data_IF_770571574513
#
_entry.id   IF_770571574513
#
_cell.length_a   1.000
_cell.length_b   1.000
_cell.length_c   1.000
_cell.angle_alpha   90.00
_cell.angle_beta   90.00
_cell.angle_gamma   90.00
#
_symmetry.space_group_name_H-M   'P 1'
#
loop_
_entity.id
_entity.type
_entity.pdbx_description
1 polymer ?
#
# COMPACT_ATOMS: atom_id res chain seq x y z
N UNK A 1 18.87 82.67 25.13
CA UNK A 1 19.93 81.92 24.52
C UNK A 1 19.48 80.56 24.80
N UNK A 2 20.11 79.75 23.08
CA UNK A 2 19.46 78.80 23.12
C UNK A 2 19.03 76.99 23.52
N UNK A 3 18.95 76.10 23.30
CA UNK A 3 18.90 74.93 24.07
C UNK A 3 18.21 73.76 23.33
N UNK A 4 17.64 73.55 21.78
CA UNK A 4 16.78 72.89 21.18
C UNK A 4 17.59 71.50 21.35
N UNK A 5 17.51 70.51 21.91
CA UNK A 5 17.98 69.04 21.76
C UNK A 5 17.27 67.88 22.70
N UNK A 6 16.12 67.44 22.50
CA UNK A 6 15.89 66.30 23.55
C UNK A 6 14.73 65.26 22.75
N UNK A 7 14.73 65.33 21.85
CA UNK A 7 13.66 64.34 20.97
C UNK A 7 13.97 63.55 20.46
N UNK A 8 15.10 63.47 19.81
CA UNK A 8 15.33 62.73 18.46
C UNK A 8 15.98 61.53 18.62
N UNK A 9 16.40 61.46 20.28
CA UNK A 9 17.10 59.88 20.44
C UNK A 9 15.66 59.05 21.18
N UNK A 10 14.56 59.13 21.18
CA UNK A 10 13.58 58.22 21.82
C UNK A 10 13.59 57.42 20.41
N UNK A 11 13.12 58.03 18.80
CA UNK A 11 12.17 57.86 17.87
C UNK A 11 13.08 57.03 17.36
N UNK A 12 14.90 56.93 17.58
CA UNK A 12 15.67 55.87 16.40
C UNK A 12 16.15 54.79 17.32
N UNK A 13 15.91 55.05 18.74
CA UNK A 13 15.43 53.95 19.68
C UNK A 13 14.91 53.08 19.15
N UNK A 14 13.35 53.33 19.30
CA UNK A 14 12.29 52.29 19.38
C UNK A 14 12.69 51.27 17.67
N UNK A 15 13.02 52.33 16.64
CA UNK A 15 12.99 51.93 15.53
C UNK A 15 14.20 51.07 15.36
N UNK A 16 15.35 51.01 15.88
CA UNK A 16 16.32 49.96 15.86
C UNK A 16 15.82 48.44 16.60
N UNK A 17 14.76 49.06 17.64
CA UNK A 17 14.41 47.72 18.21
C UNK A 17 13.58 47.17 17.05
N UNK A 18 12.25 47.31 16.43
CA UNK A 18 11.68 47.04 15.59
C UNK A 18 12.35 45.99 14.45
N UNK A 19 12.92 46.81 13.97
CA UNK A 19 14.32 46.45 12.62
C UNK A 19 15.25 45.34 13.19
N UNK A 20 15.52 45.23 14.62
CA UNK A 20 16.30 44.18 14.74
C UNK A 20 15.40 42.51 15.21
N UNK A 21 13.90 42.56 14.79
CA UNK A 21 13.01 41.64 15.72
C UNK A 21 12.12 40.85 14.46
N UNK A 22 12.89 40.53 13.26
CA UNK A 22 12.38 39.01 12.48
C UNK A 22 12.66 37.80 12.33
N UNK A 23 13.94 37.66 13.28
CA UNK A 23 14.99 36.12 13.23
C UNK A 23 14.50 35.32 14.02
N UNK A 24 13.59 35.82 15.09
CA UNK A 24 13.44 34.87 16.51
C UNK A 24 11.96 34.03 16.36
N UNK A 25 11.39 34.01 15.25
CA UNK A 25 10.64 33.31 15.24
C UNK A 25 11.18 31.52 15.51
N UNK A 26 11.21 30.64 16.41
CA UNK A 26 11.08 29.21 15.84
C UNK A 26 10.75 28.86 14.50
N UNK A 27 11.83 28.84 14.04
CA UNK A 27 11.01 27.46 12.75
C UNK A 27 10.21 26.51 13.32
N UNK A 28 9.04 26.42 13.30
CA UNK A 28 7.98 25.32 13.23
C UNK A 28 9.11 23.84 13.06
N UNK A 29 9.11 22.95 14.29
CA UNK A 29 10.01 21.89 13.60
C UNK A 29 8.63 21.07 13.17
N UNK A 30 8.45 21.27 11.71
CA UNK A 30 7.64 20.17 11.21
C UNK A 30 8.00 18.69 11.14
N UNK A 31 7.99 18.26 12.80
CA UNK A 31 8.29 17.14 12.97
C UNK A 31 7.30 15.88 11.79
N UNK A 32 6.51 15.97 11.37
CA UNK A 32 5.79 15.34 9.87
C UNK A 32 7.01 15.32 8.31
N UNK A 33 7.39 16.30 8.26
CA UNK A 33 7.94 16.85 7.70
C UNK A 33 9.50 15.76 7.13
N UNK A 34 9.68 16.12 8.42
CA UNK A 34 10.84 15.42 9.21
C UNK A 34 11.19 13.82 8.89
N UNK A 35 10.09 13.50 9.81
CA UNK A 35 9.83 11.87 9.67
C UNK A 35 9.93 11.57 8.66
N UNK A 36 9.30 12.26 7.38
CA UNK A 36 9.63 11.60 5.99
C UNK A 36 10.09 11.65 5.26
N UNK A 37 11.08 12.61 5.53
CA UNK A 37 12.20 13.15 5.07
C UNK A 37 13.32 11.61 5.64
N UNK A 38 13.11 11.26 6.67
CA UNK A 38 14.43 10.09 7.37
C UNK A 38 13.53 9.08 7.05
N UNK A 39 12.36 8.78 6.51
CA UNK A 39 11.70 7.51 6.22
C UNK A 39 12.18 7.43 4.73
N UNK A 40 12.30 8.08 3.95
CA UNK A 40 12.96 8.08 2.77
C UNK A 40 14.11 8.06 2.43
N UNK A 41 15.56 8.78 3.39
CA UNK A 41 16.55 8.07 3.36
C UNK A 41 17.20 7.03 4.07
N UNK A 42 16.34 6.19 5.17
CA UNK A 42 16.39 4.80 4.94
C UNK A 42 15.91 4.00 3.97
N UNK A 43 14.62 4.20 2.83
CA UNK A 43 14.44 3.83 1.71
C UNK A 43 15.75 3.63 0.82
N UNK A 44 16.83 5.02 0.88
CA UNK A 44 17.82 5.16 0.26
C UNK A 44 18.96 4.43 0.90
N UNK A 45 18.88 4.09 1.40
CA UNK A 45 20.19 2.89 2.78
C UNK A 45 19.74 1.48 2.13
N UNK A 46 18.34 1.24 1.91
CA UNK A 46 18.19 -0.10 1.80
C UNK A 46 17.99 -0.49 -0.23
N UNK A 47 18.33 0.35 -0.56
CA UNK A 47 18.76 0.22 -2.10
C UNK A 47 19.98 0.71 -2.89
N UNK A 48 20.58 0.69 -2.02
CA UNK A 48 21.97 1.57 -2.41
C UNK A 48 22.60 0.48 -3.49
N UNK A 49 22.97 0.46 -4.77
CA UNK A 49 23.57 -0.08 -5.47
C UNK A 49 25.01 -0.91 -5.19
N UNK A 50 25.81 -0.59 -4.25
CA UNK A 50 26.72 -1.00 -3.73
C UNK A 50 26.54 -2.01 -2.89
N UNK A 51 25.50 -2.00 -2.65
CA UNK A 51 24.51 -3.64 -1.21
C UNK A 51 23.97 -2.65 -0.38
N UNK A 52 22.66 -2.92 0.59
CA UNK A 52 22.06 -2.55 1.28
C UNK A 52 22.84 -2.29 2.73
N UNK A 53 22.58 -1.18 3.04
CA UNK A 53 23.03 -0.30 4.43
C UNK A 53 22.03 -0.65 5.40
N UNK A 54 21.17 -1.88 5.93
CA UNK A 54 20.01 -2.61 6.61
C UNK A 54 20.37 -1.56 7.89
N UNK A 55 21.36 -1.89 8.55
CA UNK A 55 21.65 -1.04 9.85
C UNK A 55 21.32 0.07 10.26
N UNK A 56 21.98 1.37 8.78
CA UNK A 56 21.71 2.39 8.75
C UNK A 56 20.07 2.78 8.76
N UNK A 57 19.76 1.82 7.80
CA UNK A 57 18.29 2.26 7.27
C UNK A 57 17.29 1.66 8.58
N UNK A 58 17.44 0.82 9.46
CA UNK A 58 16.89 0.43 10.69
C UNK A 58 17.11 2.36 11.18
N UNK A 59 17.73 2.90 11.47
CA UNK A 59 18.19 4.02 12.21
C UNK A 59 16.83 5.13 12.00
N UNK A 60 17.28 5.22 10.67
CA UNK A 60 16.42 6.26 9.99
C UNK A 60 14.87 5.95 10.23
N UNK A 61 14.15 4.62 9.86
CA UNK A 61 13.07 4.16 10.22
C UNK A 61 12.71 4.51 11.51
N UNK A 62 13.37 4.06 13.12
CA UNK A 62 13.50 4.39 14.04
C UNK A 62 12.98 5.73 14.43
N UNK A 63 14.28 6.27 13.88
CA UNK A 63 14.03 7.55 14.09
C UNK A 63 12.77 8.42 13.71
N UNK A 64 12.52 8.24 12.19
CA UNK A 64 11.35 8.80 11.84
C UNK A 64 9.83 7.86 12.40
N UNK A 65 9.66 7.27 12.98
CA UNK A 65 8.99 6.40 13.98
C UNK A 65 8.49 7.53 15.27
N UNK A 66 9.81 7.97 15.80
CA UNK A 66 10.01 8.42 17.01
C UNK A 66 9.31 9.61 16.62
N UNK A 67 9.68 10.57 15.69
CA UNK A 67 9.44 12.10 14.96
C UNK A 67 7.97 11.70 14.85
N UNK A 68 7.44 11.10 13.88
CA UNK A 68 5.74 10.61 13.85
C UNK A 68 4.96 10.60 14.99
N UNK A 69 5.67 10.42 16.69
CA UNK A 69 5.17 10.42 17.55
C UNK A 69 4.83 8.90 17.76
N UNK A 70 5.83 7.87 17.67
CA UNK A 70 5.71 6.44 17.43
C UNK A 70 5.06 5.74 16.68
N UNK A 71 4.16 6.36 16.02
CA UNK A 71 3.20 5.54 15.20
C UNK A 71 3.46 6.42 13.76
N UNK A 72 4.04 5.28 12.74
CA UNK A 72 4.54 5.37 11.07
C UNK A 72 4.34 3.91 10.52
N UNK A 73 3.11 3.82 10.02
CA UNK A 73 3.47 2.20 9.70
C UNK A 73 3.73 1.64 8.38
N UNK A 74 4.12 2.65 7.73
CA UNK A 74 4.96 2.87 6.84
C UNK A 74 6.24 2.21 6.97
N UNK A 75 6.75 3.15 7.55
CA UNK A 75 8.22 2.92 8.33
C UNK A 75 8.56 1.42 9.20
N UNK A 76 7.77 0.70 9.86
CA UNK A 76 7.29 -0.47 10.51
C UNK A 76 7.29 -1.83 9.50
N UNK A 77 6.12 -1.60 8.02
CA UNK A 77 6.24 -2.06 7.14
C UNK A 77 8.29 -2.41 6.46
N UNK A 78 8.83 -1.20 6.12
CA UNK A 78 9.92 -0.91 6.33
C UNK A 78 10.77 -1.77 6.83
N UNK A 79 10.77 -1.99 8.24
CA UNK A 79 11.48 -2.56 9.46
C UNK A 79 10.67 -4.09 8.78
N UNK A 80 10.34 -4.40 8.75
CA UNK A 80 9.62 -5.92 8.38
C UNK A 80 10.68 -6.48 7.28
N UNK A 81 10.50 -5.19 6.43
CA UNK A 81 10.93 -6.01 4.98
C UNK A 81 12.41 -6.25 5.31
N UNK A 82 13.60 -5.71 5.93
CA UNK A 82 14.96 -5.92 6.41
C UNK A 82 15.06 -7.23 7.32
N UNK A 83 14.34 -7.60 8.34
CA UNK A 83 14.25 -8.17 9.19
C UNK A 83 13.74 -9.53 8.18
N UNK A 84 12.81 -9.63 6.93
CA UNK A 84 12.67 -10.48 6.38
C UNK A 84 13.87 -10.71 5.07
N UNK A 85 14.67 -9.75 5.05
CA UNK A 85 15.83 -10.03 3.87
C UNK A 85 16.62 -10.76 4.33
N UNK A 86 17.11 -10.35 5.89
CA UNK A 86 18.09 -11.19 7.00
C UNK A 86 17.40 -12.42 7.34
N UNK A 87 16.57 -12.79 6.78
CA UNK A 87 15.73 -14.39 7.26
C UNK A 87 15.54 -14.23 8.89
N UNK A 88 15.20 -13.05 9.58
CA UNK A 88 14.67 -12.74 10.67
C UNK A 88 13.38 -12.94 11.18
N UNK A 89 12.68 -14.75 10.44
CA UNK A 89 11.12 -14.15 9.73
C UNK A 89 10.21 -13.34 11.33
N UNK A 90 10.70 -14.17 12.17
CA UNK A 90 10.06 -13.59 14.23
C UNK A 90 9.62 -12.34 14.27
N UNK A 91 10.70 -12.07 13.74
CA UNK A 91 11.03 -10.80 13.81
C UNK A 91 10.58 -9.42 12.78
N UNK A 92 10.35 -10.00 11.19
CA UNK A 92 9.54 -9.51 10.63
C UNK A 92 8.21 -9.82 10.43
N UNK A 93 7.79 -10.51 10.77
CA UNK A 93 5.69 -11.10 11.04
C UNK A 93 5.61 -9.70 12.33
N UNK A 94 6.64 -9.67 13.47
CA UNK A 94 6.49 -9.31 15.04
C UNK A 94 6.05 -7.48 14.05
N UNK A 95 6.56 -7.04 13.21
CA UNK A 95 7.38 -5.52 12.81
C UNK A 95 5.52 -5.15 11.35
N UNK A 96 5.01 -6.37 10.04
CA UNK A 96 4.11 -6.73 9.59
C UNK A 96 2.41 -6.15 10.42
N UNK A 97 2.43 -7.54 11.33
CA UNK A 97 1.58 -7.72 12.71
C UNK A 97 1.57 -5.83 12.91
N UNK A 98 2.09 -5.20 13.65
CA UNK A 98 2.28 -3.83 14.06
C UNK A 98 1.95 -2.89 12.77
N UNK A 99 2.32 -3.10 11.80
CA UNK A 99 2.07 -1.86 10.63
C UNK A 99 0.49 -2.04 10.07
N UNK A 100 -0.08 -3.53 10.29
CA UNK A 100 -1.36 -3.60 10.34
C UNK A 100 -2.24 -3.43 10.97
N UNK A 101 -1.74 -3.50 12.01
CA UNK A 101 -2.22 -2.51 13.56
C UNK A 101 -2.41 -1.53 12.87
N UNK A 102 -1.31 -0.42 13.02
CA UNK A 102 -1.37 1.01 12.24
C UNK A 102 -1.93 1.30 11.54
N UNK A 103 -2.87 0.55 10.54
CA UNK A 103 -3.09 0.50 8.75
C UNK A 103 -3.99 1.79 8.93
N UNK A 104 -4.91 1.96 9.92
CA UNK A 104 -5.60 3.13 9.82
C UNK A 104 -4.57 4.59 9.82
N UNK A 105 -3.89 4.60 9.89
CA UNK A 105 -2.87 5.75 10.02
C UNK A 105 -2.02 5.17 8.79
N UNK A 106 -1.73 4.88 7.87
CA UNK A 106 -1.12 5.02 6.33
C UNK A 106 -1.31 6.14 5.76
N UNK A 107 -0.92 7.11 5.13
CA UNK A 107 -0.80 7.93 4.27
C UNK A 107 -1.73 7.38 2.64
N UNK A 108 -1.36 6.04 2.71
CA UNK A 108 -2.18 5.71 1.25
C UNK A 108 -2.57 4.46 1.85
N UNK A 109 -3.98 4.32 2.40
CA UNK A 109 -5.40 3.17 3.11
C UNK A 109 -4.89 2.03 2.39
N UNK A 110 -4.60 1.96 0.74
CA UNK A 110 -4.35 0.58 0.15
C UNK A 110 -3.21 0.16 0.62
N UNK A 111 -1.87 0.70 0.74
CA UNK A 111 -0.81 0.12 1.45
C UNK A 111 -0.87 -1.04 2.40
N UNK A 112 -2.52 -1.29 3.32
CA UNK A 112 -2.78 -2.40 4.16
C UNK A 112 -2.32 -3.83 3.02
N UNK A 113 -3.05 -3.98 2.25
CA UNK A 113 -3.05 -5.00 0.84
C UNK A 113 -1.35 -5.36 0.97
N UNK A 114 -0.53 -4.38 1.12
CA UNK A 114 1.04 -4.55 0.91
C UNK A 114 1.63 -5.54 1.86
N UNK A 115 0.92 -4.96 3.22
CA UNK A 115 1.63 -5.70 4.51
C UNK A 115 0.54 -7.22 4.43
N UNK A 116 -0.69 -7.11 3.98
CA UNK A 116 -1.21 -8.63 4.24
C UNK A 116 -0.41 -9.46 2.72
N UNK A 117 0.15 -9.21 1.85
CA UNK A 117 0.98 -9.79 0.89
C UNK A 117 2.71 -10.07 1.41
N UNK A 118 2.96 -9.67 2.15
CA UNK A 118 4.35 -9.44 3.33
C UNK A 118 3.79 -10.50 4.33
N UNK A 119 3.02 -10.81 5.15
CA UNK A 119 2.46 -11.46 5.70
C UNK A 119 2.24 -12.96 5.19
N UNK A 120 1.36 -12.66 3.84
CA UNK A 120 0.98 -13.90 3.42
C UNK A 120 2.35 -14.69 2.69
N UNK A 121 2.83 -14.26 2.35
CA UNK A 121 4.25 -14.72 1.81
C UNK A 121 5.13 -15.23 3.03
N UNK A 122 5.31 -14.45 3.96
CA UNK A 122 5.85 -15.27 5.28
C UNK A 122 5.79 -16.44 6.08
N UNK A 123 4.27 -16.30 5.81
CA UNK A 123 3.80 -17.65 6.40
C UNK A 123 4.04 -19.02 5.14
N UNK A 124 4.03 -18.50 3.87
CA UNK A 124 4.00 -19.57 3.30
C UNK A 124 5.31 -19.71 2.96
N UNK A 125 6.97 -19.31 2.96
CA UNK A 125 7.99 -19.77 3.54
C UNK A 125 7.79 -20.41 4.67
N UNK A 126 7.32 -20.34 5.48
CA UNK A 126 7.25 -21.44 7.16
C UNK A 126 6.33 -22.27 6.79
N UNK A 127 5.63 -22.56 5.64
CA UNK A 127 4.69 -23.61 5.17
C UNK A 127 3.40 -23.86 5.71
N UNK A 128 3.53 -22.44 6.67
CA UNK A 128 1.84 -21.82 7.82
C UNK A 128 0.58 -21.75 6.74
N UNK A 129 0.02 -22.68 5.89
CA UNK A 129 -0.21 -22.44 4.68
C UNK A 129 -2.06 -21.82 5.30
N UNK A 130 -2.43 -22.12 6.27
CA UNK A 130 -3.55 -21.58 6.74
C UNK A 130 -3.73 -20.30 7.28
N UNK A 131 -2.43 -20.02 7.73
CA UNK A 131 -2.45 -18.36 8.21
C UNK A 131 -1.88 -17.47 6.53
N UNK A 132 -1.36 -18.26 5.60
CA UNK A 132 -1.23 -17.70 4.45
C UNK A 132 -2.69 -17.64 3.83
N UNK A 133 -3.80 -18.15 3.23
CA UNK A 133 -5.14 -18.21 3.62
C UNK A 133 -5.60 -17.37 4.04
N UNK A 134 -5.73 -16.99 5.36
CA UNK A 134 -6.38 -15.94 5.89
C UNK A 134 -5.73 -14.83 5.80
N UNK A 135 -4.83 -14.35 5.49
CA UNK A 135 -3.94 -13.31 5.28
C UNK A 135 -4.49 -12.56 3.55
N UNK A 136 -4.73 -13.76 2.82
CA UNK A 136 -4.89 -13.25 1.52
C UNK A 136 -6.28 -13.12 1.17
N UNK A 137 -7.30 -14.03 2.31
CA UNK A 137 -8.78 -13.87 2.28
C UNK A 137 -9.22 -12.27 2.90
N UNK A 138 -8.40 -11.71 3.74
CA UNK A 138 -7.78 -10.57 3.90
C UNK A 138 -8.27 -9.23 3.10
N UNK A 139 -7.31 -9.43 2.23
CA UNK A 139 -7.55 -8.66 1.42
C UNK A 139 -8.66 -8.93 0.01
N UNK A 140 -9.30 -9.58 0.40
CA UNK A 140 -10.47 -10.34 -0.57
C UNK A 140 -11.66 -9.29 0.38
N UNK A 141 -11.84 -8.69 1.64
CA UNK A 141 -12.75 -8.20 2.76
C UNK A 141 -13.17 -7.20 1.73
N UNK A 142 -12.08 -6.61 1.03
CA UNK A 142 -12.10 -5.07 0.90
C UNK A 142 -13.22 -5.13 -0.74
N UNK A 143 -12.80 -6.28 -1.10
CA UNK A 143 -13.55 -6.16 -3.11
C UNK A 143 -15.21 -6.31 -2.86
N UNK A 144 -15.88 -5.43 -2.81
CA UNK A 144 -17.37 -5.02 -2.98
C UNK A 144 -18.22 -6.28 -4.01
N UNK A 145 -17.37 -7.12 -4.62
CA UNK A 145 -18.07 -8.70 -5.72
C UNK A 145 -17.88 -9.45 -4.58
N UNK A 146 -17.45 -9.67 -3.45
CA UNK A 146 -16.86 -10.77 -2.11
C UNK A 146 -17.78 -10.91 -1.07
N UNK A 147 -18.71 -9.47 -0.67
CA UNK A 147 -19.28 -9.48 0.44
C UNK A 147 -20.61 -9.13 0.15
N UNK A 148 -21.88 -9.74 1.52
CA UNK A 148 -22.91 -9.91 1.40
C UNK A 148 -23.64 -11.08 1.03
N UNK A 149 -25.05 -11.12 1.39
CA UNK A 149 -25.76 -12.46 0.94
C UNK A 149 -25.70 -12.46 -0.13
N UNK A 150 -25.84 -11.60 -1.45
CA UNK A 150 -26.00 -12.38 -2.73
C UNK A 150 -24.99 -12.29 -3.10
N UNK A 151 -23.43 -12.74 -2.44
CA UNK A 151 -22.71 -13.33 -2.83
C UNK A 151 -22.76 -14.74 -3.62
N UNK A 152 -22.42 -15.50 -2.20
CA UNK A 152 -23.00 -16.66 -3.34
C UNK A 152 -23.79 -17.21 -4.57
N UNK A 153 -25.19 -16.31 -4.94
CA UNK A 153 -25.36 -16.61 -6.13
C UNK A 153 -25.07 -15.72 -7.29
N UNK A 154 -23.86 -14.92 -6.96
CA UNK A 154 -23.33 -14.50 -7.62
C UNK A 154 -21.65 -15.34 -8.29
N UNK A 155 -21.57 -15.89 -7.45
CA UNK A 155 -20.48 -17.25 -7.50
C UNK A 155 -21.04 -18.03 -8.44
N UNK A 156 -22.06 -18.46 -8.08
CA UNK A 156 -22.57 -19.47 -8.92
C UNK A 156 -22.80 -19.14 -9.89
N UNK A 157 -23.51 -18.04 -10.70
CA UNK A 157 -24.17 -17.17 -12.11
C UNK A 157 -22.90 -17.00 -12.55
N UNK A 158 -21.32 -16.77 -11.90
CA UNK A 158 -19.93 -16.22 -12.61
C UNK A 158 -19.60 -17.85 -12.71
N UNK A 159 -19.68 -18.38 -12.16
CA UNK A 159 -19.28 -20.18 -12.86
C UNK A 159 -19.97 -20.71 -13.58
N UNK A 160 -21.53 -20.58 -13.61
CA UNK A 160 -22.17 -21.19 -14.92
C UNK A 160 -21.99 -20.62 -16.03
N UNK A 161 -21.83 -19.13 -15.71
CA UNK A 161 -21.52 -18.32 -17.81
C UNK A 161 -20.58 -19.14 -18.02
N UNK A 162 -19.64 -19.51 -17.01
CA UNK A 162 -18.18 -19.74 -17.83
C UNK A 162 -18.28 -21.27 -18.15
N UNK A 163 -18.87 -22.34 -17.34
CA UNK A 163 -19.79 -23.98 -18.04
C UNK A 163 -20.53 -23.75 -18.67
N UNK A 164 -21.46 -23.21 -18.78
CA UNK A 164 -22.51 -23.53 -19.86
C UNK A 164 -21.75 -22.98 -21.38
N UNK A 165 -21.07 -21.91 -20.93
CA UNK A 165 -21.18 -20.70 -22.06
C UNK A 165 -19.46 -20.12 -22.66
N UNK A 166 -18.39 -20.53 -21.89
CA UNK A 166 -16.93 -20.07 -21.69
C UNK A 166 -16.48 -18.69 -21.54
N UNK A 167 -15.35 -19.09 -21.31
CA UNK A 167 -14.37 -17.72 -21.31
C UNK A 167 -14.92 -15.92 -21.81
N UNK A 168 -15.22 -16.46 -22.96
CA UNK A 168 -15.69 -14.85 -24.09
C UNK A 168 -16.89 -14.51 -23.81
N UNK A 169 -17.93 -15.38 -23.20
CA UNK A 169 -19.31 -14.99 -22.82
C UNK A 169 -18.76 -14.63 -21.38
N UNK A 170 -18.36 -15.04 -20.23
CA UNK A 170 -17.82 -14.49 -18.82
C UNK A 170 -17.16 -13.29 -19.14
N UNK A 171 -16.05 -13.00 -19.66
CA UNK A 171 -15.75 -11.53 -19.98
C UNK A 171 -16.47 -10.29 -20.41
N UNK A 172 -17.45 -10.30 -21.18
CA UNK A 172 -18.47 -10.16 -21.82
C UNK A 172 -19.31 -9.45 -21.10
N UNK A 173 -19.88 -10.25 -19.73
CA UNK A 173 -21.44 -10.34 -18.85
C UNK A 173 -20.43 -9.51 -18.05
N UNK A 174 -19.38 -10.02 -17.10
CA UNK A 174 -18.57 -9.54 -15.99
C UNK A 174 -17.81 -8.70 -16.51
N UNK A 175 -17.66 -7.43 -15.49
CA UNK A 175 -16.66 -6.53 -15.54
C UNK A 175 -16.08 -5.77 -14.14
N UNK A 176 -15.06 -6.84 -12.85
CA UNK A 176 -14.72 -6.38 -11.92
C UNK A 176 -13.73 -5.10 -11.73
N UNK A 177 -14.42 -3.73 -11.78
CA UNK A 177 -13.58 -2.98 -12.13
C UNK A 177 -13.40 -2.45 -10.36
N UNK A 178 -11.58 -1.79 -10.28
CA UNK A 178 -11.49 -1.32 -8.98
C UNK A 178 -11.53 -2.07 -8.42
N UNK A 179 -10.82 -3.29 -8.45
CA UNK A 179 -10.60 -4.21 -7.71
C UNK A 179 -9.28 -5.11 -8.11
N UNK A 180 -8.11 -4.19 -8.60
CA UNK A 180 -7.08 -5.05 -9.54
C UNK A 180 -6.64 -5.17 -8.03
N UNK A 181 -6.41 -4.95 -6.97
CA UNK A 181 -5.48 -4.85 -5.45
C UNK A 181 -5.33 -6.76 -5.15
N UNK A 182 -6.78 -6.89 -5.62
CA UNK A 182 -7.02 -8.30 -5.34
C UNK A 182 -6.59 -9.36 -6.43
N UNK A 183 -6.01 -9.03 -7.54
CA UNK A 183 -5.59 -10.06 -8.49
C UNK A 183 -4.65 -10.43 -7.79
N UNK A 184 -3.74 -10.38 -7.19
CA UNK A 184 -2.40 -11.45 -6.70
C UNK A 184 -2.94 -12.26 -5.29
N UNK A 185 -3.72 -11.64 -4.39
CA UNK A 185 -4.75 -12.89 -3.80
C UNK A 185 -5.66 -13.66 -4.39
N UNK A 186 -6.18 -13.45 -5.37
CA UNK A 186 -7.52 -14.83 -6.02
C UNK A 186 -6.24 -15.40 -7.29
N UNK A 187 -5.04 -15.23 -7.19
CA UNK A 187 -4.00 -15.66 -8.40
C UNK A 187 -3.65 -16.87 -7.25
N UNK A 188 -3.56 -16.07 -6.15
CA UNK A 188 -2.52 -17.10 -5.23
C UNK A 188 -3.24 -18.22 -4.63
N UNK A 189 -4.73 -17.69 -4.22
CA UNK A 189 -5.79 -18.85 -3.59
C UNK A 189 -6.16 -19.73 -4.67
N UNK A 190 -5.92 -19.47 -6.25
CA UNK A 190 -6.51 -19.91 -7.16
C UNK A 190 -5.39 -21.36 -7.27
N UNK A 191 -4.00 -21.06 -7.32
CA UNK A 191 -3.15 -21.42 -7.65
C UNK A 191 -2.65 -22.74 -6.26
N UNK A 192 -3.23 -22.30 -5.10
CA UNK A 192 -3.17 -23.26 -3.85
C UNK A 192 -4.03 -24.27 -3.95
N UNK A 193 -5.52 -23.73 -4.15
CA UNK A 193 -6.30 -24.64 -4.00
C UNK A 193 -6.40 -25.47 -4.73
N UNK A 194 -5.94 -25.03 -6.31
CA UNK A 194 -5.52 -25.94 -7.02
C UNK A 194 -4.77 -27.66 -7.23
N UNK A 195 -3.59 -26.98 -6.14
CA UNK A 195 -2.76 -27.70 -5.89
C UNK A 195 -2.89 -28.61 -4.79
N UNK A 196 -3.76 -28.16 -3.68
CA UNK A 196 -4.62 -28.88 -2.86
C UNK A 196 -5.92 -29.60 -3.19
N UNK A 197 -6.45 -29.57 -4.30
CA UNK A 197 -7.71 -30.26 -4.74
C UNK A 197 -8.96 -29.45 -4.06
N UNK A 198 -9.18 -28.76 -4.13
CA UNK A 198 -10.05 -27.84 -3.15
C UNK A 198 -10.85 -27.21 -4.47
N UNK A 199 -12.36 -27.27 -4.75
CA UNK A 199 -13.06 -27.04 -5.63
C UNK A 199 -12.83 -25.74 -5.82
N UNK A 200 -13.10 -24.51 -4.98
CA UNK A 200 -12.74 -23.26 -5.35
C UNK A 200 -11.94 -22.99 -6.00
N UNK A 201 -10.94 -23.76 -6.90
CA UNK A 201 -9.43 -23.28 -7.27
C UNK A 201 -10.02 -22.18 -8.62
N UNK A 202 -11.02 -22.92 -9.58
CA UNK A 202 -11.55 -22.61 -10.68
C UNK A 202 -12.26 -21.27 -10.36
N UNK A 203 -12.44 -20.74 -9.50
CA UNK A 203 -13.35 -19.68 -9.37
C UNK A 203 -12.56 -18.73 -9.28
N UNK A 204 -11.66 -18.56 -8.17
CA UNK A 204 -10.28 -18.03 -8.25
C UNK A 204 -9.36 -17.71 -8.96
N UNK A 205 -9.09 -18.60 -10.42
CA UNK A 205 -8.21 -18.06 -11.34
C UNK A 205 -9.34 -17.33 -12.29
N UNK A 206 -10.58 -17.25 -12.87
CA UNK A 206 -11.73 -17.28 -13.16
C UNK A 206 -11.66 -15.75 -13.08
N UNK A 207 -11.89 -15.40 -11.43
CA UNK A 207 -12.18 -13.95 -10.72
C UNK A 207 -10.95 -13.58 -11.07
N UNK A 208 -9.36 -13.91 -10.99
CA UNK A 208 -8.51 -12.97 -11.46
C UNK A 208 -8.23 -12.64 -13.01
N UNK A 209 -8.65 -13.90 -13.54
CA UNK A 209 -8.59 -13.25 -14.81
C UNK A 209 -9.76 -12.32 -15.06
N UNK A 210 -10.99 -12.49 -15.32
CA UNK A 210 -11.86 -11.19 -15.44
C UNK A 210 -10.87 -10.20 -15.00
N UNK A 211 -10.64 -9.55 -13.43
CA UNK A 211 -10.09 -8.24 -13.31
C UNK A 211 -9.22 -8.08 -14.21
N UNK A 212 -8.08 -8.71 -14.42
CA UNK A 212 -7.04 -8.96 -15.48
C UNK A 212 -7.55 -8.13 -16.97
N UNK A 213 -8.35 -8.56 -17.29
CA UNK A 213 -9.27 -8.44 -18.63
C UNK A 213 -10.33 -7.02 -18.42
N UNK A 214 -10.54 -6.61 -17.30
CA UNK A 214 -11.00 -5.94 -17.06
C UNK A 214 -10.47 -4.57 -17.28
N UNK A 215 -9.28 -4.34 -16.35
CA UNK A 215 -8.63 -3.72 -16.38
C UNK A 215 -7.35 -3.17 -18.20
N UNK A 216 -7.27 -4.47 -18.41
CA UNK A 216 -6.68 -4.60 -20.21
C UNK A 216 -7.70 -3.73 -20.83
N UNK A 217 -9.14 -3.87 -20.78
CA UNK A 217 -10.01 -3.31 -21.87
C UNK A 217 -9.84 -1.80 -21.14
N UNK A 218 -10.44 -1.36 -20.13
CA UNK A 218 -10.02 0.31 -19.74
C UNK A 218 -8.73 0.84 -20.20
N UNK A 219 -7.24 0.19 -20.41
CA UNK A 219 -6.49 1.05 -20.85
C UNK A 219 -6.38 1.01 -22.42
N UNK A 220 -7.02 0.11 -23.30
CA UNK A 220 -7.23 0.03 -24.38
C UNK A 220 -8.34 0.94 -25.04
N UNK A 221 -9.43 1.51 -24.40
CA UNK A 221 -10.32 1.78 -24.53
C UNK A 221 -9.68 3.95 -23.81
N UNK A 222 -8.71 4.09 -23.13
CA UNK A 222 -8.13 5.32 -23.04
C UNK A 222 -7.18 5.57 -24.62
N UNK A 223 -6.82 4.65 -25.32
CA UNK A 223 -6.14 4.68 -26.23
C UNK A 223 -6.99 5.04 -27.62
N UNK A 224 -8.10 3.93 -27.70
CA UNK A 224 -9.69 3.48 -28.97
C UNK A 224 -10.18 3.36 -27.80
N UNK A 225 -11.06 4.82 -27.47
CA UNK A 225 -12.36 4.79 -27.32
C UNK A 225 -13.54 3.88 -27.67
N UNK A 226 -13.38 3.95 -28.91
CA UNK A 226 -14.52 2.52 -29.49
C UNK A 226 -14.34 1.21 -29.17
N UNK A 227 -13.05 0.53 -28.50
CA UNK A 227 -12.84 -0.45 -28.33
C UNK A 227 -13.99 -0.98 -27.47
N UNK A 228 -14.53 -2.75 -28.35
CA UNK A 228 -15.16 -3.42 -27.41
C UNK A 228 -14.82 -4.82 -27.25
N UNK A 229 -14.57 -5.43 -26.66
CA UNK A 229 -14.52 -6.46 -26.05
C UNK A 229 -15.35 -7.45 -26.82
N UNK A 230 -14.54 -8.55 -27.86
CA UNK A 230 -15.70 -9.29 -28.46
C UNK A 230 -14.77 -11.23 -28.10
N UNK A 231 -13.65 -11.12 -28.48
CA UNK A 231 -13.50 -12.75 -27.82
C UNK A 231 -12.16 -12.57 -27.35
N UNK A 232 -11.54 -13.83 -26.31
CA UNK A 232 -10.32 -13.69 -25.65
C UNK A 232 -9.23 -14.19 -27.67
N UNK A 233 -9.56 -14.99 -27.94
CA UNK A 233 -8.45 -14.50 -29.47
C UNK A 233 -8.43 -13.44 -29.86
N UNK A 234 -9.54 -12.52 -29.74
CA UNK A 234 -9.37 -11.47 -30.63
C UNK A 234 -8.48 -10.42 -29.66
N UNK A 235 -8.32 -10.18 -28.48
CA UNK A 235 -7.81 -9.84 -27.44
C UNK A 235 -6.07 -10.33 -27.12
N UNK A 236 -5.32 -11.23 -27.57
CA UNK A 236 -4.26 -11.83 -27.36
C UNK A 236 -3.74 -12.10 -28.79
#
# INVERSE_FOLDING_TARGET
MRFRFATINLAVSLAVFLILTPSLLPAQENNFVEAWFLYEQGKVKMEDPNGPEFGEALLFFQEAIDKRGGTFPEAEMAIGDIYFREGAFALAKRQYDKAYELRTGMEIAEEKYTVLYRLANLHEIQELYADMECDLRQVLEDQPYFVGDQFPQFQDSFLSAYYEKGLGHLFKLYRMDGVAFAVPAHTKLGWFYYRTGRPSAILHCLLALDIMITEAVKELRRVDPGFVFTTVQAFI
#
